data_IF_090256601697
#
_entry.id   IF_090256601697
#
_cell.length_a   1.000
_cell.length_b   1.000
_cell.length_c   1.000
_cell.angle_alpha   90.00
_cell.angle_beta   90.00
_cell.angle_gamma   90.00
#
_symmetry.space_group_name_H-M   'P 1'
#
loop_
_entity.id
_entity.type
_entity.pdbx_description
1 polymer ?
#
# COMPACT_ATOMS: atom_id res chain seq x y z
N UNK A 1 37.32 65.87 -40.87
CA UNK A 1 35.67 66.65 -41.06
C UNK A 1 34.49 65.34 -40.68
N UNK A 2 34.25 64.54 -39.56
CA UNK A 2 32.89 65.42 -39.11
C UNK A 2 32.33 64.79 -39.02
N UNK A 3 31.50 63.50 -38.48
CA UNK A 3 31.02 63.39 -37.20
C UNK A 3 30.75 61.80 -36.97
N UNK A 4 31.14 61.39 -35.47
CA UNK A 4 30.34 61.06 -34.17
C UNK A 4 29.84 60.16 -33.92
N UNK A 5 30.38 59.56 -33.22
CA UNK A 5 29.56 58.46 -32.51
C UNK A 5 27.89 58.07 -32.28
N UNK A 6 27.77 57.13 -31.92
CA UNK A 6 26.86 56.65 -31.13
C UNK A 6 26.58 55.12 -30.52
N UNK A 7 26.78 54.99 -29.77
CA UNK A 7 26.95 53.00 -29.22
C UNK A 7 25.47 52.94 -28.66
N UNK A 8 24.61 52.16 -29.54
CA UNK A 8 23.23 51.22 -28.94
C UNK A 8 23.79 49.79 -28.64
N UNK A 9 24.21 49.70 -27.84
CA UNK A 9 24.06 48.08 -27.05
C UNK A 9 22.04 47.75 -27.19
N UNK A 10 22.08 47.01 -28.11
CA UNK A 10 20.89 46.06 -27.70
C UNK A 10 21.34 44.69 -26.97
N UNK A 11 21.34 43.97 -26.54
CA UNK A 11 21.45 43.12 -25.44
C UNK A 11 19.69 42.26 -25.98
N UNK A 12 19.56 41.15 -26.55
CA UNK A 12 18.21 40.43 -26.62
C UNK A 12 18.79 38.72 -27.19
N UNK A 13 19.72 38.13 -25.92
CA UNK A 13 18.96 36.73 -25.98
C UNK A 13 17.81 36.46 -25.16
N UNK A 14 16.67 35.93 -25.85
CA UNK A 14 15.70 35.37 -25.00
C UNK A 14 15.45 33.99 -26.08
N UNK A 15 15.46 32.65 -25.84
CA UNK A 15 14.83 31.59 -25.36
C UNK A 15 14.35 30.91 -26.41
N UNK A 16 13.96 30.34 -27.47
CA UNK A 16 14.18 29.10 -27.86
C UNK A 16 13.54 28.89 -26.56
N UNK A 17 12.10 28.65 -26.63
CA UNK A 17 11.41 27.13 -25.78
C UNK A 17 11.38 26.01 -26.62
N UNK A 18 12.63 25.05 -26.89
CA UNK A 18 12.51 23.65 -26.84
C UNK A 18 11.54 22.99 -26.54
N UNK A 19 10.63 22.27 -27.41
CA UNK A 19 9.79 21.06 -26.96
C UNK A 19 10.44 20.33 -26.65
N UNK A 20 10.31 20.31 -25.23
CA UNK A 20 10.70 19.26 -24.10
C UNK A 20 9.96 17.96 -24.58
N UNK A 21 10.80 16.91 -24.58
CA UNK A 21 10.33 15.26 -24.74
C UNK A 21 9.11 15.47 -23.20
N UNK A 22 8.00 15.28 -23.16
CA UNK A 22 7.36 14.69 -22.41
C UNK A 22 7.58 13.82 -21.88
N UNK A 23 8.19 13.81 -20.65
CA UNK A 23 8.41 13.20 -19.28
C UNK A 23 7.52 12.28 -19.45
N UNK A 24 7.89 11.11 -20.20
CA UNK A 24 7.72 9.46 -19.49
C UNK A 24 7.53 9.10 -18.51
N UNK A 25 6.66 9.09 -17.69
CA UNK A 25 6.92 9.10 -16.37
C UNK A 25 7.34 8.04 -15.90
N UNK A 26 8.39 7.72 -15.09
CA UNK A 26 8.77 6.75 -14.96
C UNK A 26 8.34 5.71 -14.19
N UNK A 27 8.24 4.12 -14.96
CA UNK A 27 7.04 3.34 -13.99
C UNK A 27 8.29 2.90 -12.96
N UNK A 28 8.04 3.62 -11.27
CA UNK A 28 8.80 2.93 -10.35
C UNK A 28 8.19 1.68 -10.45
N UNK A 29 8.85 0.32 -10.20
CA UNK A 29 8.15 -0.70 -9.98
C UNK A 29 7.33 -0.67 -8.61
N UNK A 30 6.67 -2.14 -9.05
CA UNK A 30 5.41 -1.71 -7.62
C UNK A 30 6.34 -2.25 -6.61
N UNK A 31 5.91 -1.53 -4.80
CA UNK A 31 6.74 -1.87 -4.17
C UNK A 31 5.94 -3.83 -3.90
N UNK A 32 7.76 -4.36 -3.33
CA UNK A 32 7.40 -6.11 -3.26
C UNK A 32 6.96 -6.19 -1.47
N UNK A 33 5.65 -6.39 -1.46
CA UNK A 33 5.27 -6.56 -0.28
C UNK A 33 4.55 -7.95 0.30
N UNK A 34 4.62 -8.62 1.52
CA UNK A 34 4.77 -9.75 1.69
C UNK A 34 4.06 -9.92 3.07
N UNK A 35 3.42 -11.07 3.48
CA UNK A 35 2.82 -11.20 5.07
C UNK A 35 3.32 -12.57 5.48
N UNK A 36 3.75 -12.16 6.69
CA UNK A 36 3.88 -13.58 7.96
C UNK A 36 3.61 -13.34 8.82
N UNK A 37 3.31 -14.57 9.80
CA UNK A 37 2.71 -14.52 11.02
C UNK A 37 3.36 -15.61 12.06
N UNK A 38 3.22 -15.17 13.35
CA UNK A 38 3.94 -16.11 14.28
C UNK A 38 2.40 -16.63 15.02
N UNK A 39 2.20 -17.80 15.05
CA UNK A 39 0.60 -18.44 15.95
C UNK A 39 0.80 -18.81 16.96
N UNK A 40 0.74 -18.03 18.40
CA UNK A 40 1.25 -18.11 19.86
C UNK A 40 -0.17 -18.69 20.14
N UNK A 41 -0.18 -20.20 20.62
CA UNK A 41 -1.47 -20.95 21.49
C UNK A 41 -1.07 -20.48 22.74
N UNK A 42 -2.21 -19.62 23.42
CA UNK A 42 -2.13 -19.64 24.78
C UNK A 42 -3.18 -20.70 25.63
N UNK A 43 -1.71 -21.52 26.44
CA UNK A 43 -1.99 -22.76 27.08
C UNK A 43 -3.53 -22.91 27.91
N UNK A 44 -3.85 -21.59 28.65
CA UNK A 44 -5.08 -21.43 29.49
C UNK A 44 -6.41 -21.21 28.75
N UNK A 45 -6.58 -20.96 27.63
CA UNK A 45 -7.67 -20.40 26.93
C UNK A 45 -7.91 -20.96 25.93
N UNK A 46 -6.81 -21.83 24.97
CA UNK A 46 -6.74 -22.54 23.97
C UNK A 46 -7.46 -21.96 22.32
N UNK A 47 -7.44 -20.58 22.88
CA UNK A 47 -7.82 -19.24 21.88
C UNK A 47 -6.44 -19.25 20.87
N UNK A 48 -6.29 -19.46 19.58
CA UNK A 48 -5.19 -19.23 18.69
C UNK A 48 -4.89 -17.72 18.44
N UNK A 49 -3.58 -17.08 18.97
CA UNK A 49 -3.54 -15.90 18.54
C UNK A 49 -2.28 -15.71 17.47
N UNK A 50 -2.76 -15.42 16.70
CA UNK A 50 -1.39 -15.04 15.06
C UNK A 50 -0.84 -13.58 14.93
N UNK A 51 0.11 -13.64 15.77
CA UNK A 51 0.68 -11.73 15.11
C UNK A 51 1.24 -12.18 14.08
N UNK A 52 0.36 -10.93 13.41
CA UNK A 52 0.74 -10.88 11.75
C UNK A 52 2.28 -9.56 11.63
N UNK A 53 2.62 -10.03 10.56
CA UNK A 53 4.19 -8.84 10.50
C UNK A 53 3.51 -8.70 9.10
N UNK A 54 4.26 -7.41 8.57
CA UNK A 54 4.25 -7.20 6.73
C UNK A 54 5.12 -6.72 6.96
N UNK A 55 6.58 -7.10 5.70
CA UNK A 55 7.47 -6.51 5.34
C UNK A 55 7.13 -5.84 3.69
N UNK A 56 7.43 -4.36 3.66
CA UNK A 56 7.05 -3.64 2.17
C UNK A 56 8.66 -3.48 2.03
N UNK A 57 9.74 -3.32 0.83
CA UNK A 57 10.80 -3.88 0.60
C UNK A 57 11.60 -4.03 1.15
N UNK A 58 11.21 -5.27 2.25
CA UNK A 58 12.01 -5.99 2.86
C UNK A 58 12.38 -5.03 4.55
N UNK A 59 11.80 -4.34 4.45
CA UNK A 59 11.42 -3.24 5.91
C UNK A 59 10.46 -4.17 6.58
N UNK A 60 10.34 -4.85 7.64
CA UNK A 60 9.13 -6.05 8.23
C UNK A 60 8.66 -4.60 9.68
N UNK A 61 7.34 -5.34 9.55
CA UNK A 61 6.41 -4.45 10.54
C UNK A 61 5.45 -5.34 11.38
N UNK A 62 5.26 -4.98 12.34
CA UNK A 62 4.01 -6.02 13.17
C UNK A 62 2.65 -5.14 12.83
N UNK A 63 1.85 -5.57 12.45
CA UNK A 63 0.12 -4.73 11.85
C UNK A 63 -0.59 -5.07 12.76
N UNK A 64 -0.93 -6.72 13.18
CA UNK A 64 -1.75 -7.22 13.58
C UNK A 64 -1.71 -7.81 14.62
N UNK A 65 -2.90 -8.41 15.52
CA UNK A 65 -2.73 -9.97 16.03
C UNK A 65 -4.12 -10.08 15.93
N UNK A 66 -4.67 -11.54 15.07
CA UNK A 66 -5.63 -11.79 14.55
C UNK A 66 -5.66 -13.55 15.03
N UNK A 67 -7.03 -14.00 14.60
CA UNK A 67 -7.39 -15.51 15.54
C UNK A 67 -7.01 -16.57 14.76
N UNK A 68 -7.01 -16.72 12.91
CA UNK A 68 -6.30 -17.62 12.36
C UNK A 68 -5.81 -16.34 11.18
N UNK A 69 -5.20 -16.99 10.71
CA UNK A 69 -3.94 -16.80 9.12
C UNK A 69 -3.53 -17.44 8.21
N UNK A 70 -4.12 -17.26 7.08
CA UNK A 70 -3.44 -18.34 6.22
C UNK A 70 -3.08 -16.93 4.79
N UNK A 71 -1.88 -17.41 3.86
CA UNK A 71 -2.40 -16.53 2.22
C UNK A 71 -3.49 -16.68 2.23
N UNK A 72 -4.22 -15.38 1.55
CA UNK A 72 -5.02 -15.41 0.53
C UNK A 72 -4.40 -15.35 -1.21
N UNK A 73 -5.06 -16.13 -2.24
CA UNK A 73 -4.23 -15.74 -3.33
C UNK A 73 -5.20 -14.70 -3.79
N UNK A 74 -4.77 -14.12 -5.14
CA UNK A 74 -5.41 -13.03 -5.77
C UNK A 74 -6.84 -13.75 -6.25
N UNK A 75 -6.60 -15.46 -6.94
CA UNK A 75 -8.26 -15.50 -7.20
C UNK A 75 -8.91 -15.44 -5.93
N UNK A 76 -9.02 -15.44 -4.34
CA UNK A 76 -9.79 -15.79 -3.53
C UNK A 76 -10.37 -14.11 -2.85
N UNK A 77 -9.60 -12.97 -3.40
CA UNK A 77 -10.17 -11.56 -2.63
C UNK A 77 -11.28 -10.72 -2.98
N UNK A 78 -12.07 -11.38 -4.21
CA UNK A 78 -13.29 -10.80 -4.22
C UNK A 78 -14.72 -11.73 -3.12
N UNK A 79 -13.87 -12.83 -2.55
CA UNK A 79 -14.85 -13.50 -1.46
C UNK A 79 -14.91 -12.64 -0.29
N UNK A 80 -13.94 -12.29 -0.31
CA UNK A 80 -13.56 -10.70 1.16
C UNK A 80 -13.58 -9.70 1.08
N UNK A 81 -14.05 -9.31 -0.51
CA UNK A 81 -14.07 -7.60 -0.80
C UNK A 81 -13.15 -7.20 -0.98
N UNK A 82 -11.58 -7.89 -1.04
CA UNK A 82 -10.66 -7.20 -1.05
C UNK A 82 -10.13 -6.65 -2.48
N UNK A 83 -9.77 -5.37 -2.70
CA UNK A 83 -9.83 -4.97 -4.24
C UNK A 83 -8.25 -5.97 -4.89
N UNK A 84 -9.15 -6.29 -6.26
CA UNK A 84 -7.73 -7.02 -7.32
C UNK A 84 -6.28 -6.17 -7.28
N UNK A 85 -6.41 -4.59 -6.82
CA UNK A 85 -5.58 -4.19 -7.42
C UNK A 85 -4.19 -4.39 -5.66
N UNK A 86 -4.96 -5.18 -4.76
CA UNK A 86 -4.34 -5.79 -3.88
C UNK A 86 -2.59 -6.53 -4.34
N UNK A 87 -1.39 -5.61 -3.14
CA UNK A 87 -0.72 -6.61 -3.42
C UNK A 87 -0.20 -7.51 -2.68
N UNK A 88 -0.76 -8.02 -1.80
CA UNK A 88 -0.94 -9.02 -0.98
C UNK A 88 -2.14 -9.23 0.30
N UNK A 89 -2.67 -10.15 0.53
CA UNK A 89 -3.05 -11.01 1.73
C UNK A 89 -3.14 -11.94 2.74
N UNK A 90 -3.86 -11.79 3.73
CA UNK A 90 -4.03 -12.43 4.41
C UNK A 90 -4.78 -12.72 5.44
N UNK A 91 -5.41 -14.14 6.13
CA UNK A 91 -6.00 -13.44 7.11
C UNK A 91 -7.02 -15.05 7.35
N UNK A 92 -8.11 -14.99 8.00
CA UNK A 92 -8.43 -16.11 8.19
C UNK A 92 -10.01 -16.17 9.39
N UNK A 93 -10.91 -17.50 9.69
CA UNK A 93 -11.85 -17.57 9.99
C UNK A 93 -11.65 -18.51 11.35
N UNK A 94 -12.35 -18.08 12.45
CA UNK A 94 -12.01 -18.69 13.66
C UNK A 94 -13.52 -18.61 14.90
N UNK A 95 -13.93 -19.45 14.93
CA UNK A 95 -15.11 -19.31 15.59
C UNK A 95 -16.27 -18.57 15.28
N UNK A 96 -16.78 -18.08 13.93
CA UNK A 96 -17.82 -17.27 14.04
C UNK A 96 -17.28 -15.99 13.54
N UNK A 97 -16.01 -15.72 13.64
CA UNK A 97 -15.63 -14.43 13.23
C UNK A 97 -14.40 -14.49 12.25
N UNK A 98 -14.33 -13.41 11.44
CA UNK A 98 -12.80 -13.89 10.15
C UNK A 98 -12.27 -12.57 10.70
N UNK A 99 -10.52 -12.30 10.52
CA UNK A 99 -9.88 -10.90 10.37
C UNK A 99 -9.52 -11.51 9.03
N UNK A 100 -9.11 -10.08 8.47
CA UNK A 100 -9.07 -10.15 6.59
C UNK A 100 -7.62 -8.88 7.11
N UNK A 101 -6.77 -9.07 6.07
CA UNK A 101 -5.85 -7.93 5.85
C UNK A 101 -5.13 -8.10 4.83
N UNK A 102 -4.60 -6.85 3.90
CA UNK A 102 -4.80 -6.50 2.22
C UNK A 102 -3.33 -5.23 2.13
N UNK A 103 -2.73 -5.56 1.77
CA UNK A 103 -1.68 -4.11 1.26
C UNK A 103 -2.11 -3.60 0.00
N UNK A 104 -2.32 -2.58 -0.14
CA UNK A 104 -3.03 -1.83 -1.07
C UNK A 104 -1.61 -0.51 -1.35
N UNK A 105 -1.60 -0.41 -2.77
CA UNK A 105 -0.38 1.26 -2.99
C UNK A 105 -1.21 2.47 -3.28
N UNK A 106 -1.15 3.23 -2.42
CA UNK A 106 -1.91 4.58 -2.55
C UNK A 106 -0.69 5.72 -2.66
N UNK A 107 -0.24 6.18 -4.13
CA UNK A 107 0.35 6.92 -4.56
C UNK A 107 2.19 6.42 -3.93
N UNK A 108 2.73 7.29 -3.53
CA UNK A 108 4.07 6.90 -2.87
C UNK A 108 4.23 5.88 -1.68
N UNK A 109 3.00 5.69 -0.81
CA UNK A 109 2.51 4.38 0.59
C UNK A 109 1.87 3.29 0.28
N UNK A 110 2.68 2.27 0.97
CA UNK A 110 1.55 0.95 1.06
C UNK A 110 0.65 1.35 2.26
N UNK A 111 -0.29 1.18 1.68
CA UNK A 111 -1.63 1.19 2.94
C UNK A 111 -1.81 -0.47 3.36
N UNK A 112 -1.80 -0.82 4.68
CA UNK A 112 -2.66 -2.02 5.10
C UNK A 112 -3.89 -1.61 5.71
N UNK A 113 -4.81 -2.40 5.06
CA UNK A 113 -6.05 -2.93 5.96
C UNK A 113 -6.34 -4.09 6.46
N UNK A 114 -6.64 -3.52 7.29
CA UNK A 114 -7.47 -4.74 8.09
C UNK A 114 -9.31 -4.27 8.25
N UNK A 115 -9.10 -5.73 7.78
CA UNK A 115 -11.35 -5.73 7.96
C UNK A 115 -11.51 -7.32 8.76
N UNK A 116 -12.83 -7.13 8.96
CA UNK A 116 -13.71 -8.32 9.70
C UNK A 116 -14.80 -8.53 9.61
N UNK A 117 -15.59 -9.66 9.73
CA UNK A 117 -16.55 -9.73 9.53
C UNK A 117 -17.40 -11.30 10.85
N UNK A 118 -18.08 -11.03 11.39
CA UNK A 118 -18.81 -12.03 12.32
C UNK A 118 -20.08 -12.70 12.11
N UNK A 119 -20.18 -13.64 12.57
CA UNK A 119 -21.75 -14.23 12.19
C UNK A 119 -22.85 -13.46 13.15
N UNK A 120 -22.14 -12.91 13.98
CA UNK A 120 -23.54 -12.15 15.31
C UNK A 120 -23.63 -10.54 14.56
N UNK A 121 -22.99 -10.25 13.58
CA UNK A 121 -23.14 -8.78 12.90
C UNK A 121 -24.79 -8.81 11.85
N UNK A 122 -24.63 -7.55 12.21
CA UNK A 122 -26.31 -7.25 11.46
C UNK A 122 -26.16 -6.48 10.45
N UNK A 123 -24.95 -6.14 9.98
CA UNK A 123 -24.62 -5.52 8.63
C UNK A 123 -24.09 -6.24 7.83
N UNK A 124 -24.32 -6.36 6.02
CA UNK A 124 -23.68 -7.31 5.50
C UNK A 124 -22.12 -7.20 5.06
N UNK A 125 -21.55 -7.76 4.29
CA UNK A 125 -19.84 -7.38 3.90
C UNK A 125 -19.06 -7.66 4.86
N UNK A 126 -17.67 -6.93 4.51
CA UNK A 126 -16.86 -6.79 5.30
C UNK A 126 -16.43 -5.57 5.61
N UNK A 127 -16.30 -4.81 6.86
CA UNK A 127 -15.68 -3.70 7.20
C UNK A 127 -14.43 -3.52 6.82
N UNK A 128 -13.84 -2.41 6.31
CA UNK A 128 -12.37 -2.34 6.49
C UNK A 128 -12.02 -1.25 6.89
N UNK A 129 -10.48 -0.77 7.93
CA UNK A 129 -9.90 0.11 8.28
C UNK A 129 -8.37 0.38 8.21
N UNK A 130 -8.00 1.35 7.68
CA UNK A 130 -6.53 1.98 7.75
C UNK A 130 -5.72 1.72 9.02
N UNK A 131 -5.08 0.66 9.02
CA UNK A 131 -3.89 0.08 10.46
C UNK A 131 -3.15 0.58 10.10
N UNK A 132 -2.09 0.63 8.92
CA UNK A 132 -0.67 0.95 9.06
C UNK A 132 -0.90 1.62 7.65
N UNK A 133 0.27 2.70 7.53
CA UNK A 133 0.50 3.31 6.56
C UNK A 133 2.33 3.29 5.96
N UNK A 134 2.99 3.05 5.08
CA UNK A 134 4.37 2.53 4.85
C UNK A 134 4.89 3.93 3.84
N UNK A 135 5.63 4.45 4.21
CA UNK A 135 6.11 5.22 2.87
C UNK A 135 7.53 4.40 2.18
N UNK A 136 7.04 4.38 0.61
CA UNK A 136 7.78 3.54 -0.23
C UNK A 136 8.45 4.95 -0.71
N UNK A 137 9.91 5.26 -0.53
CA UNK A 137 10.77 6.10 -1.08
C UNK A 137 11.75 5.20 -2.39
#
# INVERSE_FOLDING_TARGET
MNHFSSFLLLALLAVSFACGPGKGGEKTAAPEVTFRWETLIEETTEIPRSQVFVTVNGQEQKVADILACDLIDASGYERFEIPKSALAACGGWWAGAGDYLYAIQDGTDVVIMKGWQSEEQTESGFHYEEVLRVPVK
#
